data_IF_417768866462
#
_entry.id   IF_417768866462
#
_cell.length_a   1.000
_cell.length_b   1.000
_cell.length_c   1.000
_cell.angle_alpha   90.00
_cell.angle_beta   90.00
_cell.angle_gamma   90.00
#
_symmetry.space_group_name_H-M   'P 1'
#
loop_
_entity.id
_entity.type
_entity.pdbx_description
1 polymer ?
#
# COMPACT_ATOMS: atom_id res chain seq x y z
N UNK A 1 7.14 61.58 -59.02
CA UNK A 1 5.41 61.11 -60.30
C UNK A 1 7.02 60.61 -61.46
N UNK A 2 6.49 59.45 -61.57
CA UNK A 2 5.90 58.56 -61.44
C UNK A 2 7.12 57.10 -61.17
N UNK A 3 6.66 55.54 -60.93
CA UNK A 3 5.76 54.47 -61.02
C UNK A 3 6.17 53.44 -60.25
N UNK A 4 5.34 53.23 -59.51
CA UNK A 4 5.50 51.81 -58.65
C UNK A 4 5.50 50.73 -59.72
N UNK A 5 6.36 49.97 -59.72
CA UNK A 5 6.90 48.60 -60.74
C UNK A 5 7.55 47.91 -59.84
N UNK A 6 7.50 47.19 -58.47
CA UNK A 6 8.35 45.59 -58.29
C UNK A 6 7.05 45.21 -57.12
N UNK A 7 6.07 43.83 -57.65
CA UNK A 7 5.54 43.36 -56.24
C UNK A 7 5.62 41.89 -56.79
N UNK A 8 6.27 40.78 -55.99
CA UNK A 8 6.22 39.63 -56.15
C UNK A 8 7.68 38.96 -56.88
N UNK A 9 8.35 37.86 -56.75
CA UNK A 9 8.03 36.72 -56.10
C UNK A 9 9.35 36.00 -55.26
N UNK A 10 9.69 35.49 -54.32
CA UNK A 10 10.22 34.87 -53.56
C UNK A 10 10.92 34.98 -52.09
N UNK A 11 9.56 35.20 -51.12
CA UNK A 11 10.35 34.91 -49.53
C UNK A 11 11.17 33.38 -49.94
N UNK A 12 12.05 32.99 -49.87
CA UNK A 12 12.12 31.53 -49.06
C UNK A 12 12.16 31.30 -48.03
N UNK A 13 11.26 30.25 -48.01
CA UNK A 13 11.15 29.54 -46.33
C UNK A 13 12.61 29.07 -45.34
N UNK A 14 12.49 29.73 -44.47
CA UNK A 14 13.48 29.30 -43.43
C UNK A 14 12.94 28.18 -42.19
N UNK A 15 13.26 26.64 -42.56
CA UNK A 15 12.60 25.92 -41.41
C UNK A 15 13.36 25.69 -40.26
N UNK A 16 12.64 26.70 -39.65
CA UNK A 16 13.09 26.35 -37.98
C UNK A 16 12.43 25.72 -36.88
N UNK A 17 12.85 24.34 -37.66
CA UNK A 17 12.10 23.02 -36.77
C UNK A 17 12.68 21.78 -36.13
N UNK A 18 14.18 21.91 -36.13
CA UNK A 18 15.32 21.01 -36.09
C UNK A 18 15.73 20.81 -34.41
N UNK A 19 16.18 21.79 -33.38
CA UNK A 19 17.13 21.06 -32.60
C UNK A 19 16.29 20.77 -31.19
N UNK A 20 14.95 20.58 -31.21
CA UNK A 20 14.08 20.71 -29.94
C UNK A 20 13.82 18.75 -30.46
N UNK A 21 13.15 18.54 -31.88
CA UNK A 21 13.18 17.38 -31.75
C UNK A 21 14.10 16.21 -32.00
N UNK A 22 15.25 16.46 -31.89
CA UNK A 22 16.41 15.80 -31.99
C UNK A 22 17.38 15.28 -30.17
N UNK A 23 16.91 16.49 -29.65
CA UNK A 23 17.24 16.71 -28.50
C UNK A 23 16.36 15.56 -27.23
N UNK A 24 14.92 15.65 -28.20
CA UNK A 24 13.33 14.63 -27.76
C UNK A 24 14.36 13.63 -28.06
N UNK A 25 14.33 12.67 -29.14
CA UNK A 25 14.56 11.46 -29.83
C UNK A 25 15.90 11.12 -28.95
N UNK A 26 17.25 11.62 -28.98
CA UNK A 26 18.30 11.81 -28.38
C UNK A 26 18.31 11.05 -26.92
N UNK A 27 17.10 11.51 -25.93
CA UNK A 27 16.83 11.51 -24.85
C UNK A 27 15.89 9.57 -24.79
N UNK A 28 15.03 9.68 -25.84
CA UNK A 28 14.11 8.66 -25.93
C UNK A 28 15.17 7.49 -26.23
N UNK A 29 15.94 7.67 -27.23
CA UNK A 29 17.03 6.56 -27.28
C UNK A 29 17.71 5.92 -26.25
N UNK A 30 18.15 6.82 -25.80
CA UNK A 30 18.91 6.32 -24.17
C UNK A 30 18.01 5.99 -23.07
N UNK A 31 17.00 6.44 -22.76
CA UNK A 31 15.94 5.57 -21.82
C UNK A 31 15.64 3.98 -22.85
N UNK A 32 15.65 4.11 -23.90
CA UNK A 32 15.28 2.77 -24.29
C UNK A 32 16.50 1.96 -24.33
N UNK A 33 17.88 2.62 -24.61
CA UNK A 33 18.72 1.37 -24.40
C UNK A 33 19.20 1.32 -23.04
N UNK A 34 19.20 2.39 -21.86
CA UNK A 34 18.77 2.08 -20.32
C UNK A 34 17.97 0.62 -20.11
N UNK A 35 16.54 1.00 -20.69
CA UNK A 35 15.61 -0.13 -20.28
C UNK A 35 15.75 -1.63 -20.86
N UNK A 36 16.47 -1.51 -21.82
CA UNK A 36 16.66 -2.82 -22.53
C UNK A 36 18.20 -3.58 -21.94
N UNK A 37 19.35 -2.41 -21.03
CA UNK A 37 20.25 -3.08 -20.27
C UNK A 37 19.74 -3.81 -18.72
N UNK A 38 18.69 -3.28 -18.21
CA UNK A 38 17.88 -3.47 -17.45
C UNK A 38 16.72 -4.90 -16.97
N UNK A 39 17.27 -6.04 -17.30
CA UNK A 39 16.73 -7.20 -17.62
C UNK A 39 17.53 -8.19 -16.98
N UNK A 40 16.74 -9.33 -15.93
CA UNK A 40 17.32 -10.28 -15.16
C UNK A 40 16.60 -11.45 -16.00
N UNK A 41 17.47 -12.21 -16.48
CA UNK A 41 17.17 -13.61 -17.49
C UNK A 41 16.25 -13.97 -16.59
N UNK A 42 16.35 -14.37 -14.88
CA UNK A 42 16.00 -15.09 -14.06
C UNK A 42 14.76 -15.00 -13.51
N UNK A 43 14.22 -13.45 -14.05
CA UNK A 43 12.89 -13.04 -13.88
C UNK A 43 11.90 -12.94 -14.49
N UNK A 44 11.05 -13.84 -14.77
CA UNK A 44 10.13 -13.88 -15.89
C UNK A 44 9.54 -12.67 -16.91
N UNK A 45 8.86 -12.54 -17.73
CA UNK A 45 8.55 -11.77 -19.13
C UNK A 45 7.62 -10.92 -18.51
N UNK A 46 6.59 -11.27 -17.62
CA UNK A 46 5.65 -10.57 -16.98
C UNK A 46 5.99 -9.86 -15.72
N UNK A 47 7.78 -9.69 -15.48
CA UNK A 47 7.52 -9.95 -13.65
C UNK A 47 8.69 -8.57 -14.42
N UNK A 48 9.47 -8.71 -15.62
CA UNK A 48 9.98 -7.41 -15.73
C UNK A 48 9.93 -5.84 -15.52
N UNK A 49 8.82 -5.65 -15.52
CA UNK A 49 8.07 -4.30 -15.17
C UNK A 49 8.19 -4.04 -13.29
N UNK A 50 8.39 -5.26 -12.69
CA UNK A 50 9.00 -4.89 -11.36
C UNK A 50 9.79 -4.64 -11.32
N UNK A 51 11.01 -5.56 -11.66
CA UNK A 51 12.58 -5.99 -11.62
C UNK A 51 12.71 -4.70 -12.02
N UNK A 52 12.18 -3.89 -12.91
CA UNK A 52 13.38 -2.46 -13.26
C UNK A 52 13.06 -1.63 -12.17
N UNK A 53 12.36 -1.81 -11.20
CA UNK A 53 11.36 -1.17 -10.39
C UNK A 53 11.98 -1.29 -9.24
N UNK A 54 12.56 -2.17 -8.80
CA UNK A 54 12.77 -3.60 -7.57
C UNK A 54 13.06 -2.46 -6.46
N UNK A 55 13.88 -1.34 -6.47
CA UNK A 55 14.35 -0.32 -5.40
C UNK A 55 13.00 0.02 -4.73
N UNK A 56 11.93 0.46 -5.69
CA UNK A 56 11.15 1.03 -5.26
C UNK A 56 10.03 0.12 -4.27
N UNK A 57 10.51 -1.39 -4.32
CA UNK A 57 10.01 -2.30 -3.54
C UNK A 57 11.03 -2.78 -2.10
N UNK A 58 12.55 -2.44 -2.45
CA UNK A 58 13.10 -2.76 -1.47
C UNK A 58 14.48 -1.95 -2.14
N UNK A 59 14.59 -0.58 -1.11
CA UNK A 59 15.55 0.56 -1.49
C UNK A 59 17.47 -0.54 -1.05
N UNK A 60 17.31 -1.44 -0.45
CA UNK A 60 18.51 -2.46 -0.35
C UNK A 60 18.55 -3.85 -1.40
N UNK A 61 17.46 -3.50 -2.25
CA UNK A 61 17.61 -4.67 -3.24
C UNK A 61 19.13 -5.67 -3.50
N UNK A 62 20.18 -4.61 -3.87
CA UNK A 62 20.79 -4.72 -4.21
C UNK A 62 22.01 -5.82 -2.92
N UNK A 63 21.30 -5.93 -2.07
CA UNK A 63 21.74 -6.58 -0.63
C UNK A 63 21.98 -8.09 -0.74
N UNK A 64 20.74 -8.61 -1.89
CA UNK A 64 20.34 -9.58 -1.89
C UNK A 64 19.51 -10.16 -1.28
N UNK A 65 18.02 -9.16 -1.81
CA UNK A 65 16.67 -9.29 -0.84
C UNK A 65 16.74 -10.60 -2.19
N UNK A 66 15.37 -11.51 -1.47
CA UNK A 66 15.02 -12.21 -2.55
C UNK A 66 13.39 -12.37 -2.51
N UNK A 67 12.69 -12.41 -3.64
CA UNK A 67 11.66 -12.25 -4.22
C UNK A 67 10.97 -12.77 -5.21
N UNK A 68 9.95 -14.11 -5.26
CA UNK A 68 9.80 -14.60 -6.39
C UNK A 68 8.52 -13.96 -7.17
N UNK A 69 7.82 -15.04 -8.04
CA UNK A 69 7.40 -14.45 -9.15
C UNK A 69 5.96 -13.90 -8.39
N UNK A 70 5.36 -14.44 -7.47
CA UNK A 70 4.11 -14.04 -7.03
C UNK A 70 4.25 -12.63 -5.98
N UNK A 71 5.49 -12.84 -5.12
CA UNK A 71 6.01 -11.64 -4.39
C UNK A 71 6.65 -10.40 -5.27
N UNK A 72 6.62 -10.30 -6.53
CA UNK A 72 6.83 -8.85 -7.58
C UNK A 72 5.55 -8.74 -7.56
N UNK A 73 4.41 -8.89 -7.70
CA UNK A 73 2.98 -7.94 -7.63
C UNK A 73 2.24 -7.80 -6.24
N UNK A 74 2.62 -8.73 -5.51
CA UNK A 74 1.32 -8.84 -4.41
C UNK A 74 2.57 -8.02 -3.06
N UNK A 75 3.69 -7.60 -3.26
CA UNK A 75 4.50 -6.59 -2.00
C UNK A 75 4.14 -5.15 -2.17
N UNK A 76 4.30 -4.86 -1.07
CA UNK A 76 3.71 -3.43 -1.01
C UNK A 76 5.12 -2.40 -1.46
N UNK A 77 5.06 -1.44 -2.26
CA UNK A 77 6.01 -0.75 -2.20
C UNK A 77 6.70 0.29 -0.89
N UNK A 78 7.78 0.17 -1.12
CA UNK A 78 8.57 0.07 0.74
C UNK A 78 8.30 1.73 1.28
N UNK A 79 7.74 2.31 0.27
CA UNK A 79 7.26 4.19 1.05
C UNK A 79 6.18 3.16 1.66
N UNK A 80 5.32 3.28 1.04
CA UNK A 80 3.54 3.02 1.56
C UNK A 80 3.61 2.33 2.48
N UNK A 81 4.31 0.74 3.00
CA UNK A 81 4.57 0.17 4.16
C UNK A 81 5.28 0.75 4.98
N UNK A 82 6.32 2.14 5.00
CA UNK A 82 7.26 2.83 5.84
C UNK A 82 5.73 3.69 6.29
N UNK A 83 5.23 4.56 5.33
CA UNK A 83 4.17 5.26 5.95
C UNK A 83 3.13 4.34 6.65
N UNK A 84 2.21 3.43 6.55
CA UNK A 84 1.59 2.45 7.20
C UNK A 84 2.14 2.29 8.61
N UNK A 85 3.33 1.71 8.67
CA UNK A 85 4.00 1.90 9.64
C UNK A 85 4.10 3.08 10.54
N UNK A 86 4.60 4.05 10.13
CA UNK A 86 4.54 5.37 10.60
C UNK A 86 3.14 5.66 11.56
N UNK A 87 2.38 5.27 11.02
CA UNK A 87 0.72 5.76 10.80
C UNK A 87 0.55 5.18 11.86
N UNK A 88 0.73 3.59 12.06
CA UNK A 88 0.81 3.01 13.50
C UNK A 88 1.26 2.66 14.58
N UNK A 89 2.52 2.99 14.36
CA UNK A 89 3.49 3.90 15.60
C UNK A 89 2.60 4.50 16.15
N UNK A 90 2.60 5.90 15.41
CA UNK A 90 1.89 6.96 15.73
C UNK A 90 0.28 6.64 17.09
N UNK A 91 -0.60 5.80 16.73
CA UNK A 91 -1.55 5.29 17.46
C UNK A 91 -0.58 5.01 19.02
N UNK A 92 0.58 4.92 19.05
CA UNK A 92 0.99 3.97 20.47
C UNK A 92 1.34 5.32 21.32
N UNK A 93 2.08 6.67 20.25
CA UNK A 93 2.51 8.09 20.90
C UNK A 93 1.19 8.84 21.46
N UNK A 94 0.17 8.22 20.95
CA UNK A 94 -1.64 9.50 21.10
C UNK A 94 -1.46 9.29 22.65
N UNK A 95 -1.42 8.04 23.24
CA UNK A 95 -1.42 8.10 25.23
C UNK A 95 -0.67 7.88 25.70
N UNK A 96 0.14 8.79 25.17
CA UNK A 96 1.95 8.70 26.11
C UNK A 96 2.24 9.82 26.89
N UNK A 97 2.09 10.17 28.60
CA UNK A 97 2.88 11.21 29.38
C UNK A 97 4.19 10.75 28.55
N UNK A 98 5.02 11.90 28.52
CA UNK A 98 5.92 12.16 27.86
C UNK A 98 7.51 11.93 29.11
N UNK A 99 7.04 11.42 29.85
CA UNK A 99 7.60 10.88 30.77
C UNK A 99 8.76 9.85 31.33
N UNK A 100 8.23 8.89 30.32
CA UNK A 100 8.96 7.53 30.33
C UNK A 100 9.54 6.77 28.93
N UNK A 101 10.88 6.54 28.78
CA UNK A 101 12.06 5.75 27.67
C UNK A 101 11.49 4.96 27.31
N UNK A 102 10.56 3.65 27.90
CA UNK A 102 9.54 2.82 28.04
C UNK A 102 9.71 3.10 26.06
N UNK A 103 9.87 1.85 25.12
CA UNK A 103 9.43 2.73 23.92
C UNK A 103 8.33 0.83 23.91
N UNK A 104 7.15 1.22 24.44
CA UNK A 104 6.23 0.09 25.05
C UNK A 104 5.73 -0.38 24.01
N UNK A 105 4.91 -1.61 24.21
CA UNK A 105 4.79 -3.14 23.76
C UNK A 105 4.17 -3.26 22.31
N UNK A 106 4.37 -2.09 21.72
CA UNK A 106 3.19 -2.42 20.44
C UNK A 106 3.55 -3.36 19.75
N UNK A 107 2.54 -4.45 19.81
CA UNK A 107 2.98 -5.91 18.53
C UNK A 107 1.77 -5.67 17.64
N UNK A 108 2.05 -5.78 16.28
CA UNK A 108 1.48 -5.98 15.42
C UNK A 108 1.56 -7.03 14.93
N UNK A 109 0.37 -8.10 14.29
CA UNK A 109 0.25 -8.96 13.39
C UNK A 109 0.50 -8.62 11.76
N UNK A 110 1.34 -8.72 11.44
CA UNK A 110 0.58 -8.89 9.83
C UNK A 110 0.47 -10.42 9.31
N UNK A 111 -1.01 -10.53 9.14
CA UNK A 111 -1.58 -11.62 8.62
C UNK A 111 -1.36 -12.46 7.28
N UNK A 112 -0.79 -11.56 6.62
CA UNK A 112 0.01 -12.44 5.74
C UNK A 112 0.98 -11.53 4.80
N UNK A 113 2.24 -11.47 5.11
CA UNK A 113 3.44 -11.06 5.41
C UNK A 113 4.08 -11.14 3.80
N UNK A 114 3.91 -12.31 3.23
CA UNK A 114 4.77 -12.77 2.68
C UNK A 114 6.25 -12.67 2.30
N UNK A 115 6.91 -12.08 1.31
CA UNK A 115 8.17 -11.76 1.21
C UNK A 115 8.63 -10.59 2.55
N UNK A 116 7.75 -10.47 3.31
CA UNK A 116 7.90 -9.43 4.80
C UNK A 116 8.03 -7.88 4.28
N UNK A 117 7.80 -7.33 3.28
CA UNK A 117 7.89 -6.07 3.02
C UNK A 117 7.33 -5.09 3.57
N UNK A 118 5.68 -5.31 4.31
CA UNK A 118 5.26 -4.75 5.64
C UNK A 118 5.69 -5.17 6.99
N UNK A 119 6.06 -6.47 7.48
CA UNK A 119 6.69 -6.79 8.37
C UNK A 119 8.15 -6.18 8.90
N UNK A 120 8.63 -6.22 7.92
CA UNK A 120 10.14 -5.26 7.80
C UNK A 120 10.29 -3.94 8.72
N UNK A 121 9.24 -3.15 7.90
CA UNK A 121 8.86 -1.68 8.14
C UNK A 121 8.12 -1.73 9.24
N UNK A 122 7.15 -2.40 9.87
CA UNK A 122 6.26 -2.61 10.91
C UNK A 122 7.68 -2.77 12.02
N UNK A 123 8.60 -3.86 12.10
CA UNK A 123 9.39 -3.91 12.87
C UNK A 123 10.68 -2.55 13.08
N UNK A 124 10.69 -2.11 11.96
CA UNK A 124 11.89 -0.90 12.43
C UNK A 124 11.00 0.25 13.27
N UNK A 125 9.60 -0.02 13.48
CA UNK A 125 8.79 1.58 13.96
C UNK A 125 8.13 0.52 15.30
N UNK A 126 8.00 -0.03 15.55
CA UNK A 126 7.28 -0.87 16.81
C UNK A 126 8.20 -1.98 17.13
N UNK A 127 7.64 -2.44 18.50
CA UNK A 127 8.75 -3.48 19.03
C UNK A 127 8.72 -4.94 19.04
N UNK A 128 7.50 -5.50 18.16
CA UNK A 128 7.35 -7.02 17.99
C UNK A 128 6.48 -6.56 17.15
N UNK A 129 6.65 -7.86 16.06
CA UNK A 129 5.90 -8.00 14.82
C UNK A 129 5.47 -9.71 15.00
N UNK A 130 4.31 -10.19 14.36
CA UNK A 130 3.83 -11.40 14.66
C UNK A 130 3.35 -11.42 12.83
N UNK A 131 4.62 -11.61 11.80
CA UNK A 131 4.55 -11.52 10.40
C UNK A 131 3.83 -13.71 10.35
N UNK A 132 2.92 -13.75 9.69
CA UNK A 132 2.15 -15.07 9.37
C UNK A 132 1.83 -15.74 7.68
N UNK A 133 2.31 -16.22 7.34
CA UNK A 133 2.46 -16.61 5.81
C UNK A 133 2.13 -18.36 6.03
N UNK A 134 0.62 -18.64 4.89
CA UNK A 134 0.55 -20.15 4.63
C UNK A 134 1.82 -20.65 3.85
N UNK A 135 2.70 -20.21 3.07
CA UNK A 135 3.67 -20.41 2.41
C UNK A 135 4.96 -20.58 3.07
N UNK A 136 5.93 -21.49 3.51
CA UNK A 136 7.38 -22.29 3.65
C UNK A 136 8.28 -21.10 3.34
N UNK A 137 8.10 -20.95 1.73
CA UNK A 137 9.25 -20.23 1.15
C UNK A 137 9.50 -19.03 1.30
N UNK A 138 8.02 -18.69 1.15
CA UNK A 138 7.40 -16.63 1.78
C UNK A 138 8.30 -16.53 2.97
N UNK A 139 8.17 -17.43 4.10
CA UNK A 139 8.89 -17.03 5.45
C UNK A 139 10.21 -17.21 5.46
N UNK A 140 10.60 -18.05 4.24
CA UNK A 140 11.95 -18.07 4.36
C UNK A 140 12.52 -17.14 3.86
N UNK A 141 11.46 -16.17 2.65
CA UNK A 141 12.29 -15.13 1.94
C UNK A 141 12.25 -14.18 3.15
N UNK A 142 11.15 -13.72 3.64
CA UNK A 142 10.84 -12.84 4.92
C UNK A 142 11.56 -12.73 5.96
N UNK A 143 12.52 -13.91 6.22
CA UNK A 143 13.38 -13.63 7.36
C UNK A 143 14.63 -13.56 6.61
N UNK A 144 14.94 -13.92 5.66
CA UNK A 144 16.26 -13.47 4.54
C UNK A 144 16.31 -12.26 4.18
N UNK A 145 15.03 -11.55 4.38
CA UNK A 145 15.01 -10.13 3.96
C UNK A 145 15.10 -9.58 4.96
N UNK A 146 14.41 -9.43 5.97
CA UNK A 146 14.45 -9.18 7.89
C UNK A 146 15.91 -8.86 8.39
N UNK A 147 16.45 -9.94 7.83
CA UNK A 147 18.23 -9.82 8.25
C UNK A 147 18.94 -9.12 7.73
N UNK A 148 18.89 -8.72 5.82
CA UNK A 148 19.39 -7.66 5.36
C UNK A 148 18.83 -6.17 5.92
N UNK A 149 17.89 -6.29 6.54
CA UNK A 149 17.58 -5.09 7.19
C UNK A 149 17.86 -4.54 8.46
N UNK A 150 18.30 -5.91 9.13
CA UNK A 150 18.63 -5.79 10.64
C UNK A 150 17.63 -5.35 11.39
N UNK A 151 16.06 -6.23 11.32
CA UNK A 151 15.06 -6.17 11.91
C UNK A 151 14.64 -7.42 12.33
N UNK A 152 15.19 -9.05 12.03
CA UNK A 152 14.30 -10.03 12.07
C UNK A 152 14.63 -10.19 13.57
N UNK A 153 15.44 -9.88 14.69
CA UNK A 153 15.24 -10.05 15.84
C UNK A 153 13.76 -9.37 16.52
N UNK A 154 12.96 -8.39 15.95
CA UNK A 154 11.72 -7.98 16.57
C UNK A 154 10.94 -8.86 15.71
N UNK A 155 10.77 -9.80 15.33
CA UNK A 155 10.12 -10.69 14.24
C UNK A 155 9.85 -12.20 14.28
N UNK A 156 8.63 -12.69 15.08
CA UNK A 156 8.05 -13.48 15.18
C UNK A 156 7.73 -14.65 13.88
N UNK A 157 7.95 -15.27 13.21
CA UNK A 157 7.58 -15.92 11.97
C UNK A 157 7.10 -16.83 12.18
N UNK A 158 5.50 -17.24 11.82
CA UNK A 158 4.53 -18.23 12.52
C UNK A 158 4.05 -18.41 10.41
N UNK A 159 4.60 -19.84 10.61
CA UNK A 159 4.15 -20.99 8.86
C UNK A 159 2.68 -21.09 9.60
N UNK A 160 1.58 -20.80 9.12
CA UNK A 160 0.01 -20.79 9.12
C UNK A 160 -0.98 -20.35 8.25
N UNK A 161 -2.14 -20.80 8.81
CA UNK A 161 -3.22 -19.77 7.91
C UNK A 161 -3.98 -18.99 9.29
N UNK A 162 -3.43 -17.69 9.11
CA UNK A 162 -4.14 -16.35 9.61
C UNK A 162 -5.40 -16.99 10.30
N UNK A 163 -6.17 -17.28 9.08
CA UNK A 163 -7.84 -17.74 9.26
C UNK A 163 -8.08 -18.89 11.05
N UNK A 164 -7.05 -19.87 10.55
CA UNK A 164 -6.97 -20.78 11.95
C UNK A 164 -6.18 -19.91 13.58
N UNK A 165 -5.39 -19.18 13.20
CA UNK A 165 -4.37 -18.85 14.07
C UNK A 165 -5.25 -17.21 14.87
N UNK A 166 -5.80 -16.46 13.83
CA UNK A 166 -6.48 -15.36 14.81
C UNK A 166 -7.48 -15.40 16.40
N UNK A 167 -8.22 -16.58 16.40
CA UNK A 167 -8.43 -16.92 18.15
C UNK A 167 -7.90 -16.92 18.87
N UNK A 168 -6.36 -17.59 18.96
CA UNK A 168 -5.40 -17.73 19.68
C UNK A 168 -4.38 -16.28 19.69
N UNK A 169 -4.59 -15.76 18.67
CA UNK A 169 -3.66 -14.40 18.75
C UNK A 169 -4.07 -13.03 19.86
N UNK A 170 -3.14 -12.64 20.32
CA UNK A 170 -3.43 -11.12 20.85
C UNK A 170 -1.97 -10.06 20.19
N UNK A 171 -2.59 -9.01 19.93
CA UNK A 171 -1.62 -7.86 18.90
C UNK A 171 -2.84 -6.84 19.50
N UNK A 172 -1.56 -5.57 19.31
CA UNK A 172 -2.61 -3.89 19.70
C UNK A 172 -2.86 -3.78 18.15
N UNK A 173 -2.19 -4.55 16.82
CA UNK A 173 -2.79 -3.87 15.56
C UNK A 173 -2.31 -5.16 14.71
N UNK A 174 -3.61 -5.01 13.56
CA UNK A 174 -3.47 -6.36 12.74
C UNK A 174 -3.36 -5.06 11.40
N UNK A 175 -2.25 -5.94 10.41
CA UNK A 175 -2.16 -5.25 9.21
C UNK A 175 -3.09 -6.92 8.34
N UNK A 176 -3.47 -6.16 7.42
CA UNK A 176 -4.19 -6.99 6.64
C UNK A 176 -3.94 -6.87 5.34
N UNK A 177 -3.14 -7.87 4.59
CA UNK A 177 -3.26 -7.82 3.07
C UNK A 177 -3.22 -8.85 2.28
N UNK A 178 -4.42 -9.64 2.59
CA UNK A 178 -4.54 -10.82 2.30
C UNK A 178 -4.71 -10.66 0.57
N UNK A 179 -4.67 -12.01 -0.45
CA UNK A 179 -4.67 -12.18 -1.74
C UNK A 179 -5.77 -11.56 -2.38
N UNK A 180 -5.51 -10.85 -3.40
CA UNK A 180 -6.81 -10.12 -4.02
C UNK A 180 -6.97 -10.36 -5.49
N UNK A 181 -6.09 -11.96 -5.76
CA UNK A 181 -6.74 -12.48 -7.19
C UNK A 181 -5.62 -12.57 -8.59
N UNK A 182 -4.38 -11.77 -7.80
CA UNK A 182 -3.42 -11.75 -8.98
C UNK A 182 -3.64 -10.71 -9.65
N UNK A 183 -2.40 -9.94 -10.70
CA UNK A 183 -2.42 -8.70 -11.27
C UNK A 183 -3.97 -8.60 -11.88
N UNK A 184 -4.79 -9.24 -11.82
CA UNK A 184 -6.57 -9.52 -13.07
C UNK A 184 -7.37 -8.36 -12.06
N UNK A 185 -7.20 -8.41 -10.78
CA UNK A 185 -7.73 -7.79 -9.84
C UNK A 185 -8.73 -6.22 -10.52
N UNK A 186 -7.47 -5.79 -11.50
CA UNK A 186 -8.48 -4.50 -12.29
C UNK A 186 -9.27 -5.24 -13.45
N UNK A 187 -9.95 -6.10 -13.49
CA UNK A 187 -10.48 -6.51 -14.63
C UNK A 187 -12.19 -5.47 -14.86
N UNK A 188 -12.53 -5.49 -13.51
CA UNK A 188 -13.59 -4.92 -13.33
C UNK A 188 -13.03 -3.17 -12.79
N UNK A 189 -14.34 -2.24 -13.39
CA UNK A 189 -13.82 -1.03 -12.79
C UNK A 189 -13.48 -0.86 -11.19
N UNK A 190 -14.53 -1.41 -10.74
CA UNK A 190 -14.69 -1.81 -9.30
C UNK A 190 -14.64 -2.88 -8.53
N UNK A 191 -13.66 -3.43 -7.98
CA UNK A 191 -12.95 -4.20 -7.25
C UNK A 191 -14.61 -4.53 -5.98
N UNK A 192 -14.90 -6.03 -6.74
CA UNK A 192 -15.89 -6.33 -5.49
C UNK A 192 -15.49 -6.92 -4.87
N UNK A 193 -15.63 -6.60 -3.62
CA UNK A 193 -15.00 -7.30 -1.88
C UNK A 193 -15.45 -8.52 -1.76
N UNK A 194 -16.39 -9.36 -1.99
CA UNK A 194 -16.57 -10.55 -2.41
C UNK A 194 -16.05 -11.77 -3.01
N UNK A 195 -15.15 -11.00 -3.48
CA UNK A 195 -14.73 -12.00 -5.19
C UNK A 195 -13.36 -12.72 -4.57
N UNK A 196 -13.09 -12.04 -3.66
CA UNK A 196 -11.61 -12.30 -3.04
C UNK A 196 -11.01 -13.91 -2.94
N UNK A 197 -10.43 -14.07 -3.47
CA UNK A 197 -9.51 -15.81 -2.61
C UNK A 197 -10.13 -15.81 -0.94
N UNK A 198 -10.04 -16.96 -0.80
CA UNK A 198 -10.63 -18.25 0.11
C UNK A 198 -11.37 -17.51 1.08
N UNK A 199 -11.55 -16.21 1.59
CA UNK A 199 -12.87 -15.63 2.25
C UNK A 199 -12.98 -14.14 1.62
N UNK A 200 -14.09 -13.44 1.91
CA UNK A 200 -14.51 -11.97 1.62
C UNK A 200 -13.76 -11.43 2.39
N UNK A 201 -14.22 -9.87 2.15
CA UNK A 201 -13.58 -8.73 2.97
C UNK A 201 -14.11 -8.84 4.39
N UNK A 202 -15.26 -8.55 4.16
CA UNK A 202 -15.90 -8.98 5.63
C UNK A 202 -15.37 -9.47 6.50
N UNK A 203 -15.10 -11.16 5.99
CA UNK A 203 -14.68 -12.01 6.71
C UNK A 203 -13.43 -12.19 6.91
N UNK A 204 -12.84 -11.57 6.48
CA UNK A 204 -11.17 -11.60 7.00
C UNK A 204 -11.08 -10.32 7.99
N UNK A 205 -12.50 -9.33 7.58
CA UNK A 205 -11.91 -7.94 8.61
C UNK A 205 -12.89 -8.84 10.06
N UNK A 206 -13.68 -9.63 10.08
CA UNK A 206 -14.23 -9.90 11.28
C UNK A 206 -13.39 -10.82 11.70
N UNK A 207 -12.59 -11.87 11.19
CA UNK A 207 -11.12 -12.82 11.16
C UNK A 207 -10.51 -11.69 12.59
N UNK A 208 -9.80 -10.85 11.60
CA UNK A 208 -9.22 -9.86 12.37
C UNK A 208 -9.39 -9.40 13.71
N UNK A 209 -10.59 -8.59 13.91
CA UNK A 209 -11.30 -8.63 15.10
C UNK A 209 -11.60 -9.69 15.98
N UNK A 210 -10.84 -10.55 16.02
CA UNK A 210 -10.72 -11.71 17.40
C UNK A 210 -9.71 -11.35 17.68
N UNK A 211 -8.80 -10.63 17.33
CA UNK A 211 -6.96 -9.96 17.48
C UNK A 211 -7.09 -8.70 17.85
N UNK A 212 -7.29 -7.84 17.45
CA UNK A 212 -7.78 -6.48 17.85
C UNK A 212 -9.06 -5.63 16.94
N UNK A 213 -9.45 -4.19 18.03
CA UNK A 213 -10.12 -3.25 17.05
C UNK A 213 -9.28 -2.64 15.82
N UNK A 214 -8.31 -2.11 16.32
CA UNK A 214 -7.48 -1.62 15.82
C UNK A 214 -6.55 -2.53 13.72
N UNK A 215 -7.35 -1.98 13.08
CA UNK A 215 -6.86 -2.36 11.68
C UNK A 215 -6.30 -2.08 10.81
N UNK A 216 -5.53 -2.33 10.41
CA UNK A 216 -4.62 -1.65 8.68
C UNK A 216 -5.48 -2.59 7.76
N UNK A 217 -6.11 -2.51 6.91
CA UNK A 217 -6.20 -2.88 5.79
C UNK A 217 -6.04 -2.40 4.42
N UNK A 218 -4.91 -2.59 3.90
CA UNK A 218 -4.75 -3.06 2.71
C UNK A 218 -5.06 -3.24 0.90
N UNK A 219 -5.94 -2.84 0.65
CA UNK A 219 -6.88 -3.13 -0.19
C UNK A 219 -6.70 -2.84 -1.90
N UNK A 220 -6.86 -3.19 -2.98
CA UNK A 220 -6.68 -3.09 -4.07
C UNK A 220 -7.32 -1.40 -4.73
N UNK A 221 -6.52 -0.88 -5.15
CA UNK A 221 -6.88 0.86 -6.10
C UNK A 221 -8.29 1.04 -6.27
N UNK A 222 -9.12 0.35 -6.72
CA UNK A 222 -10.01 0.26 -7.55
C UNK A 222 -11.18 0.04 -6.61
N UNK A 223 -11.31 -0.77 -4.95
CA UNK A 223 -12.24 -0.45 -4.37
C UNK A 223 -12.94 0.56 -4.05
N UNK A 224 -14.01 0.58 -3.78
CA UNK A 224 -15.17 1.89 -3.37
C UNK A 224 -14.80 1.99 -1.90
N UNK A 225 -14.07 3.30 -1.62
CA UNK A 225 -13.77 3.75 -0.38
C UNK A 225 -15.01 3.08 0.21
N UNK A 226 -16.29 3.88 0.13
CA UNK A 226 -17.34 3.80 0.81
C UNK A 226 -17.84 2.45 1.24
N UNK A 227 -17.70 1.59 0.64
CA UNK A 227 -18.28 0.03 0.83
C UNK A 227 -16.67 -0.49 1.65
N UNK A 228 -15.73 -0.24 1.70
CA UNK A 228 -14.79 -0.12 2.62
C UNK A 228 -15.17 0.47 4.25
N UNK A 229 -15.15 1.42 4.30
CA UNK A 229 -16.35 1.82 5.35
C UNK A 229 -17.53 0.86 6.02
N UNK A 230 -18.11 0.66 5.13
CA UNK A 230 -19.45 0.19 5.50
C UNK A 230 -19.18 -1.42 5.59
N UNK A 231 -18.01 -1.81 5.46
CA UNK A 231 -17.48 -3.28 6.34
C UNK A 231 -17.54 -3.20 7.43
N UNK A 232 -17.53 -2.07 8.38
CA UNK A 232 -17.53 -2.07 9.81
C UNK A 232 -18.21 -1.23 10.21
N UNK A 233 -19.47 -1.33 10.24
CA UNK A 233 -20.53 0.15 10.41
C UNK A 233 -20.19 0.48 11.68
N UNK A 234 -20.34 1.94 12.57
CA UNK A 234 -20.31 1.82 13.78
C UNK A 234 -18.52 2.40 14.31
N UNK A 235 -17.73 1.67 13.56
CA UNK A 235 -16.53 1.91 13.62
C UNK A 235 -15.72 3.02 13.18
N UNK A 236 -15.02 3.83 13.93
CA UNK A 236 -14.31 5.00 12.91
C UNK A 236 -13.28 3.89 11.75
N UNK A 237 -13.25 5.10 10.28
CA UNK A 237 -12.62 4.27 9.58
C UNK A 237 -12.33 5.43 8.68
N UNK A 238 -10.79 5.47 8.70
CA UNK A 238 -10.28 6.87 7.67
C UNK A 238 -9.58 5.83 6.41
N UNK A 239 -9.46 6.74 4.82
CA UNK A 239 -9.32 5.96 3.65
C UNK A 239 -8.27 6.72 3.73
N UNK A 240 -6.84 6.11 3.40
CA UNK A 240 -5.61 6.42 2.34
C UNK A 240 -5.55 6.05 1.16
N UNK A 241 -5.22 6.73 -0.05
CA UNK A 241 -5.20 6.73 -1.04
C UNK A 241 -3.63 6.42 -1.04
N UNK A 242 -3.24 5.16 -1.52
CA UNK A 242 -1.82 5.01 -1.09
C UNK A 242 -0.69 5.60 -2.85
N UNK A 243 0.01 6.27 -3.08
CA UNK A 243 1.12 6.90 -4.02
C UNK A 243 1.93 6.71 -4.39
N UNK A 244 3.06 6.14 -5.33
CA UNK A 244 4.29 6.21 -5.64
C UNK A 244 4.37 6.89 -6.82
N UNK A 245 5.47 7.76 -6.96
CA UNK A 245 5.61 8.67 -7.99
C UNK A 245 4.30 9.48 -8.21
N UNK A 246 4.09 9.84 -7.76
CA UNK A 246 2.16 9.94 -8.32
C UNK A 246 1.66 9.34 -8.70
N UNK A 247 1.72 8.02 -8.90
CA UNK A 247 0.68 6.79 -9.06
C UNK A 247 -0.35 6.68 -8.07
N UNK A 248 -1.41 6.67 -8.20
CA UNK A 248 -2.10 5.79 -7.37
C UNK A 248 -2.07 4.51 -7.46
N UNK A 249 -1.87 3.34 -6.31
CA UNK A 249 -1.20 1.89 -6.32
C UNK A 249 -2.19 1.26 -5.85
N UNK A 250 -2.46 1.72 -4.04
CA UNK A 250 -3.90 0.92 -3.62
C UNK A 250 -4.79 2.06 -2.47
N UNK A 251 -5.72 1.42 -1.75
CA UNK A 251 -6.10 2.06 -0.86
C UNK A 251 -5.39 1.12 0.33
N UNK A 252 -5.79 2.16 1.78
CA UNK A 252 -5.64 1.53 2.97
C UNK A 252 -6.49 1.88 3.77
N UNK A 253 -7.51 1.33 4.05
CA UNK A 253 -8.87 1.15 4.81
C UNK A 253 -8.16 1.10 6.63
N UNK A 254 -8.10 1.88 7.22
CA UNK A 254 -7.73 2.09 8.82
C UNK A 254 -9.00 2.06 9.83
N UNK A 255 -9.03 1.35 10.64
CA UNK A 255 -10.46 1.00 11.69
C UNK A 255 -9.71 1.29 13.11
N UNK A 256 -10.50 1.47 13.93
CA UNK A 256 -10.83 2.11 15.39
C UNK A 256 -10.09 2.83 15.77
N UNK A 257 -9.19 3.19 16.34
CA UNK A 257 -8.22 4.31 17.01
C UNK A 257 -7.45 4.45 16.01
N UNK A 258 -6.95 3.52 14.77
CA UNK A 258 -6.11 4.41 13.76
C UNK A 258 -6.68 4.99 12.49
N UNK A 259 -8.32 4.81 12.61
CA UNK A 259 -8.74 5.95 11.58
C UNK A 259 -8.89 7.33 12.19
N UNK A 260 -8.76 7.62 13.87
CA UNK A 260 -8.69 8.68 14.68
C UNK A 260 -7.13 9.38 14.36
N UNK A 261 -6.07 8.92 13.81
CA UNK A 261 -5.02 9.58 13.27
C UNK A 261 -5.61 10.79 12.40
N UNK A 262 -4.94 11.97 13.58
CA UNK A 262 -4.76 13.63 12.39
C UNK A 262 -6.25 14.36 12.81
N UNK A 263 -7.22 13.95 13.22
CA UNK A 263 -8.42 14.59 13.95
C UNK A 263 -7.89 15.08 15.60
N UNK A 264 -7.25 16.18 15.59
CA UNK A 264 -7.45 16.64 16.73
C UNK A 264 -8.91 17.43 17.38
N UNK A 265 -9.95 16.75 16.92
CA UNK A 265 -10.79 16.92 18.00
C UNK A 265 -12.18 15.49 17.86
N UNK A 266 -12.50 15.46 19.09
CA UNK A 266 -13.36 14.59 19.26
C UNK A 266 -14.71 14.86 18.50
N UNK A 267 -14.78 14.40 17.22
CA UNK A 267 -16.28 14.31 16.65
C UNK A 267 -17.11 13.81 17.68
N UNK A 268 -18.13 14.30 17.61
CA UNK A 268 -19.19 14.43 18.61
C UNK A 268 -19.99 13.32 17.91
N UNK A 269 -20.63 11.94 18.14
CA UNK A 269 -21.31 11.08 17.31
C UNK A 269 -22.87 11.94 17.38
N UNK A 270 -22.73 12.43 16.32
CA UNK A 270 -24.26 12.40 16.09
C UNK A 270 -24.78 11.36 16.68
N UNK A 271 -25.91 11.43 16.80
CA UNK A 271 -27.03 10.54 17.75
C UNK A 271 -28.17 10.75 16.42
N UNK A 272 -28.28 9.80 15.23
CA UNK A 272 -29.83 10.09 14.77
C UNK A 272 -30.71 10.13 16.10
N UNK A 273 -31.05 11.27 16.37
CA UNK A 273 -32.90 11.13 17.35
C UNK A 273 -33.63 11.32 15.93
N UNK A 274 -34.33 10.48 16.50
CA UNK A 274 -35.62 10.52 15.39
C UNK A 274 -36.20 11.82 15.24
N UNK A 275 -36.44 12.19 14.44
CA UNK A 275 -38.18 12.90 13.97
C UNK A 275 -39.29 12.68 14.28
N UNK A 276 -39.55 12.62 15.24
CA UNK A 276 -40.82 12.18 15.47
C UNK A 276 -41.87 13.89 14.89
N UNK A 277 -42.39 13.77 13.96
CA UNK A 277 -43.33 14.34 13.52
C UNK A 277 -44.88 14.82 14.44
N UNK A 278 -44.58 16.15 15.48
CA UNK A 278 -45.45 16.03 16.33
C UNK A 278 -47.17 16.22 14.95
N UNK A 279 -47.92 15.73 15.25
CA UNK A 279 -49.15 15.94 14.69
C UNK A 279 -49.81 16.90 15.24
N UNK A 280 -50.83 17.99 15.43
CA UNK A 280 -51.46 19.14 16.18
C UNK A 280 -52.32 18.52 16.06
N UNK A 281 -52.98 18.49 16.97
CA UNK A 281 -54.78 18.37 17.11
C UNK A 281 -55.67 19.45 16.57
N UNK A 282 -56.38 19.31 15.55
CA UNK A 282 -57.84 19.99 15.45
C UNK A 282 -58.23 19.07 14.21
#
# INVERSE_FOLDING_TARGET
MPSAAQLLTLVSMDDGSQPEKRKRQSKSKRKAKRARADVNPEVSASSQKYWRRRHDFFWRFDEGIKVDEEGWYSVTPEIIAEDTALRIAQLYNRHRDNTTDDYGRLCVVDAFCGVGGNAIKFASWCEHVIAIDIDPGRLEMARHNAQIYGVDDRIEFVLGDFYQLAPMLRADVVFLSPPWGGPEYTSAPVFDLDSMPFHSAREWLDRARLVSSNIAYFMPRNCDPQQLADLFPKVPCDIELNYTNGFFKAITAYYGDLALFGSSEPRALVSLEQNHVDKPDI
#
